data_IF_052735026401
#
_entry.id   IF_052735026401
#
_cell.length_a   1.000
_cell.length_b   1.000
_cell.length_c   1.000
_cell.angle_alpha   90.00
_cell.angle_beta   90.00
_cell.angle_gamma   90.00
#
_symmetry.space_group_name_H-M   'P 1'
#
loop_
_entity.id
_entity.type
_entity.pdbx_description
1 polymer ?
#
# COMPACT_ATOMS: atom_id res chain seq x y z
N UNK A 1 41.08 47.53 17.05
CA UNK A 1 39.66 48.13 16.91
C UNK A 1 38.65 47.39 17.28
N UNK A 2 37.75 46.64 18.59
CA UNK A 2 36.91 45.57 18.24
C UNK A 2 35.21 45.89 17.71
N UNK A 3 35.07 44.61 17.44
CA UNK A 3 33.55 44.66 16.44
C UNK A 3 33.16 44.01 17.22
N UNK A 4 32.24 44.27 18.22
CA UNK A 4 31.32 43.44 18.88
C UNK A 4 29.94 42.88 17.79
N UNK A 5 30.09 41.68 17.25
CA UNK A 5 29.05 40.88 17.30
C UNK A 5 28.18 40.31 18.25
N UNK A 6 26.80 41.04 18.83
CA UNK A 6 25.94 40.27 19.72
C UNK A 6 24.19 40.40 19.04
N UNK A 7 23.96 39.14 18.40
CA UNK A 7 22.72 38.76 17.53
C UNK A 7 22.26 37.70 18.42
N UNK A 8 21.76 37.76 19.11
CA UNK A 8 20.51 36.68 19.85
C UNK A 8 19.54 36.85 19.09
N UNK A 9 19.09 35.52 18.57
CA UNK A 9 18.01 35.01 17.78
C UNK A 9 16.68 35.14 18.63
N UNK A 10 15.86 36.02 18.14
CA UNK A 10 14.22 36.16 18.73
C UNK A 10 13.88 34.68 18.42
N UNK A 11 13.94 33.75 19.40
CA UNK A 11 13.03 32.41 19.35
C UNK A 11 11.64 32.86 19.34
N UNK A 12 10.69 33.33 18.05
CA UNK A 12 9.62 33.31 18.21
C UNK A 12 8.71 31.73 18.45
N UNK A 13 8.34 32.04 20.07
CA UNK A 13 7.57 30.59 20.20
C UNK A 13 6.50 30.17 19.39
N UNK A 14 6.61 29.91 18.33
CA UNK A 14 5.02 28.93 17.84
C UNK A 14 4.40 28.00 18.76
N UNK A 15 3.44 29.08 19.08
CA UNK A 15 2.22 28.54 19.88
C UNK A 15 1.87 27.37 19.37
N UNK A 16 1.17 26.43 20.40
CA UNK A 16 0.83 24.98 20.09
C UNK A 16 -0.80 25.08 19.52
N UNK A 17 -1.17 26.16 20.03
CA UNK A 17 -2.51 26.86 19.32
C UNK A 17 -2.68 26.98 17.94
N UNK A 18 -1.51 27.75 17.49
CA UNK A 18 -1.29 28.13 15.81
C UNK A 18 -0.91 27.23 15.00
N UNK A 19 -0.26 25.45 16.07
CA UNK A 19 -0.51 24.39 15.45
C UNK A 19 -1.84 23.84 14.73
N UNK A 20 -2.47 23.76 16.09
CA UNK A 20 -3.52 23.15 16.08
C UNK A 20 -4.78 23.36 15.04
N UNK A 21 -4.83 24.61 15.04
CA UNK A 21 -5.99 25.67 14.50
C UNK A 21 -5.54 25.61 12.69
N UNK A 22 -4.32 25.28 12.65
CA UNK A 22 -4.44 25.18 10.97
C UNK A 22 -4.06 23.56 10.35
N UNK A 23 -5.23 22.53 11.36
CA UNK A 23 -5.09 21.14 11.22
C UNK A 23 -6.44 21.49 10.15
N UNK A 24 -6.64 21.09 8.83
CA UNK A 24 -7.24 21.14 8.40
C UNK A 24 -8.49 19.66 9.04
N UNK A 25 -9.32 20.37 9.55
CA UNK A 25 -10.72 19.23 10.34
C UNK A 25 -11.28 18.42 9.42
N UNK A 26 -11.55 18.57 7.89
CA UNK A 26 -11.38 17.70 6.89
C UNK A 26 -10.34 16.64 6.50
N UNK A 27 -9.84 16.60 6.96
CA UNK A 27 -8.77 15.28 7.36
C UNK A 27 -9.53 14.15 7.50
N UNK A 28 -10.69 13.55 6.38
CA UNK A 28 -11.41 12.09 6.63
C UNK A 28 -10.25 11.52 6.53
N UNK A 29 -10.74 10.28 7.72
CA UNK A 29 -9.65 9.51 8.09
C UNK A 29 -9.97 8.59 6.72
N UNK A 30 -8.89 8.42 5.96
CA UNK A 30 -9.57 8.04 4.49
C UNK A 30 -9.25 6.47 4.75
N UNK A 31 -10.49 6.05 4.37
CA UNK A 31 -10.06 4.67 4.24
C UNK A 31 -9.68 4.09 3.02
N UNK A 32 -8.48 4.90 2.88
CA UNK A 32 -7.96 4.62 1.57
C UNK A 32 -7.24 3.09 1.77
N UNK A 33 -7.18 2.28 1.23
CA UNK A 33 -6.41 1.18 1.28
C UNK A 33 -5.23 1.22 1.23
N UNK A 34 -3.87 0.65 1.29
CA UNK A 34 -2.51 1.25 1.49
C UNK A 34 -1.74 1.45 -0.25
N UNK A 35 -2.61 0.66 -1.09
CA UNK A 35 -2.31 0.37 -2.49
C UNK A 35 -2.56 1.56 -3.19
N UNK A 36 -3.93 2.35 -2.68
CA UNK A 36 -4.59 3.69 -3.71
C UNK A 36 -3.18 4.44 -4.26
N UNK A 37 -2.60 4.93 -3.43
CA UNK A 37 -1.61 6.19 -3.54
C UNK A 37 -0.24 5.38 -4.72
N UNK A 38 -0.33 4.27 -4.85
CA UNK A 38 0.72 3.55 -5.56
C UNK A 38 0.91 3.54 -7.26
N UNK A 39 1.80 2.97 -7.82
CA UNK A 39 1.58 3.72 -9.73
C UNK A 39 1.21 1.75 -10.04
N UNK A 40 0.26 2.15 -10.38
CA UNK A 40 -0.42 0.52 -11.33
C UNK A 40 0.42 0.32 -12.08
N UNK A 41 0.93 1.31 -13.10
CA UNK A 41 1.58 1.43 -14.53
C UNK A 41 2.80 0.68 -15.43
N UNK A 42 4.10 0.26 -14.11
CA UNK A 42 4.69 0.10 -14.13
C UNK A 42 5.18 -1.23 -13.04
N UNK A 43 5.88 -2.13 -13.22
CA UNK A 43 6.40 -3.54 -12.59
C UNK A 43 7.64 -2.92 -11.56
N UNK A 44 7.55 -2.55 -10.59
CA UNK A 44 8.59 -1.94 -9.91
C UNK A 44 9.84 -2.85 -8.94
N UNK A 45 8.70 -4.28 -8.41
CA UNK A 45 9.68 -5.48 -7.54
C UNK A 45 9.90 -6.23 -7.95
N UNK A 46 10.58 -7.09 -8.27
CA UNK A 46 10.73 -8.51 -8.33
C UNK A 46 10.46 -9.36 -6.95
N UNK A 47 9.18 -10.02 -7.66
CA UNK A 47 9.01 -10.99 -6.77
C UNK A 47 8.98 -12.50 -6.84
N UNK A 48 9.69 -13.08 -6.30
CA UNK A 48 10.73 -14.11 -6.58
C UNK A 48 9.82 -15.65 -5.79
N UNK A 49 8.97 -16.28 -6.61
CA UNK A 49 8.26 -17.60 -6.52
C UNK A 49 9.19 -19.10 -5.82
N UNK A 50 8.77 -19.76 -5.48
CA UNK A 50 9.65 -21.04 -5.24
C UNK A 50 8.77 -21.78 -5.68
N UNK A 51 9.05 -22.37 -7.09
CA UNK A 51 8.53 -23.15 -7.48
C UNK A 51 8.88 -24.75 -7.36
N UNK A 52 8.50 -26.05 -7.05
CA UNK A 52 9.06 -27.53 -7.03
C UNK A 52 9.57 -27.32 -8.80
N UNK A 53 10.58 -28.69 -8.99
CA UNK A 53 10.35 -29.00 -10.38
C UNK A 53 9.23 -29.68 -10.85
N UNK A 54 8.17 -30.22 -10.45
CA UNK A 54 6.75 -30.34 -11.27
C UNK A 54 5.93 -29.68 -11.76
N UNK A 55 6.22 -27.65 -10.46
CA UNK A 55 5.27 -27.18 -11.43
C UNK A 55 5.94 -26.36 -11.97
N UNK A 56 7.26 -26.28 -12.03
CA UNK A 56 8.04 -25.89 -13.25
C UNK A 56 8.10 -26.52 -14.33
N UNK A 57 7.85 -27.74 -14.59
CA UNK A 57 7.89 -28.86 -15.75
C UNK A 57 6.66 -28.18 -15.93
N UNK A 58 5.31 -28.17 -15.46
CA UNK A 58 3.73 -27.74 -16.20
C UNK A 58 3.89 -26.39 -16.34
N UNK A 59 4.43 -25.67 -15.89
CA UNK A 59 4.84 -24.01 -16.34
C UNK A 59 5.32 -23.66 -17.71
N UNK A 60 6.18 -24.89 -17.91
CA UNK A 60 7.22 -24.93 -19.22
C UNK A 60 6.48 -25.14 -20.22
N UNK A 61 5.60 -26.80 -19.78
CA UNK A 61 4.60 -26.94 -20.83
C UNK A 61 3.92 -26.26 -21.47
N UNK A 62 2.93 -25.29 -20.68
CA UNK A 62 2.20 -24.06 -21.06
C UNK A 62 2.80 -23.01 -21.88
N UNK A 63 4.18 -22.74 -21.45
CA UNK A 63 4.66 -22.24 -22.10
C UNK A 63 5.13 -22.25 -23.44
N UNK A 64 5.39 -23.41 -23.80
CA UNK A 64 5.60 -24.32 -25.11
C UNK A 64 4.44 -24.80 -26.30
N UNK A 65 3.23 -24.65 -25.37
CA UNK A 65 2.13 -25.18 -26.14
C UNK A 65 1.16 -23.89 -26.03
N UNK A 66 1.43 -22.76 -25.74
CA UNK A 66 0.51 -21.40 -25.45
C UNK A 66 1.38 -19.85 -26.25
N UNK A 67 0.79 -19.12 -27.00
CA UNK A 67 1.70 -18.04 -27.20
C UNK A 67 2.28 -16.78 -25.93
N UNK A 68 1.60 -18.04 -24.51
CA UNK A 68 2.03 -17.21 -23.22
C UNK A 68 3.78 -17.58 -22.59
N UNK A 69 4.22 -16.44 -21.97
CA UNK A 69 5.27 -16.77 -21.45
C UNK A 69 4.87 -16.93 -20.15
N UNK A 70 5.66 -18.59 -19.41
CA UNK A 70 5.78 -18.60 -18.31
C UNK A 70 5.46 -17.33 -17.27
N UNK A 71 5.65 -16.51 -16.99
CA UNK A 71 5.43 -15.09 -16.21
C UNK A 71 4.22 -14.48 -16.58
N UNK A 72 3.74 -14.65 -17.72
CA UNK A 72 2.67 -13.84 -18.30
C UNK A 72 1.54 -14.54 -18.27
N UNK A 73 1.41 -16.23 -18.61
CA UNK A 73 0.19 -17.32 -17.48
C UNK A 73 0.49 -16.94 -16.02
N UNK A 74 1.49 -16.90 -15.51
CA UNK A 74 1.55 -16.66 -14.14
C UNK A 74 0.84 -15.62 -13.47
N UNK A 75 1.15 -14.03 -14.26
CA UNK A 75 0.33 -12.90 -13.89
C UNK A 75 -0.88 -13.09 -14.46
N UNK A 76 -2.03 -13.55 -15.42
CA UNK A 76 -2.86 -13.84 -15.51
C UNK A 76 -3.66 -14.38 -14.62
N UNK A 77 -3.19 -15.39 -13.75
CA UNK A 77 -3.67 -15.96 -12.83
C UNK A 77 -3.64 -15.26 -11.41
N UNK A 78 -2.68 -15.35 -10.85
CA UNK A 78 -2.43 -14.47 -10.10
C UNK A 78 -3.25 -13.28 -9.61
N UNK A 79 -3.10 -12.31 -10.28
CA UNK A 79 -3.80 -11.01 -10.52
C UNK A 79 -5.57 -11.09 -9.98
N UNK A 80 -5.97 -11.84 -10.54
CA UNK A 80 -7.76 -11.65 -9.88
C UNK A 80 -7.51 -12.68 -8.79
N UNK A 81 -6.82 -13.47 -8.55
CA UNK A 81 -6.72 -14.33 -7.19
C UNK A 81 -6.58 -13.25 -6.44
N UNK A 82 -5.48 -12.35 -6.13
CA UNK A 82 -5.17 -11.42 -5.28
C UNK A 82 -6.49 -10.46 -5.45
N UNK A 83 -7.05 -9.73 -6.11
CA UNK A 83 -8.40 -8.82 -5.96
C UNK A 83 -9.24 -9.91 -5.23
N UNK A 84 -9.60 -11.13 -5.61
CA UNK A 84 -10.39 -11.62 -4.51
C UNK A 84 -10.40 -11.96 -3.24
N UNK A 85 -9.37 -12.78 -3.05
CA UNK A 85 -8.49 -12.55 -1.68
C UNK A 85 -8.84 -11.28 -0.56
N UNK A 86 -8.16 -9.88 -1.47
CA UNK A 86 -8.32 -8.52 -0.71
C UNK A 86 -10.34 -8.38 -0.49
N UNK A 87 -11.22 -9.07 -1.29
CA UNK A 87 -12.33 -8.92 -1.54
C UNK A 87 -13.32 -9.72 -0.43
N UNK A 88 -12.32 -10.34 -0.33
CA UNK A 88 -12.66 -11.62 0.87
C UNK A 88 -12.32 -11.10 2.80
N UNK A 89 -10.96 -10.46 2.46
CA UNK A 89 -10.19 -9.76 3.64
C UNK A 89 -11.54 -8.56 3.99
N UNK A 90 -11.89 -8.03 3.06
CA UNK A 90 -12.42 -6.67 3.07
C UNK A 90 -13.78 -6.55 3.76
N UNK A 91 -14.57 -8.17 2.95
CA UNK A 91 -16.14 -8.40 3.92
C UNK A 91 -15.52 -8.87 5.41
N UNK A 92 -14.89 -9.70 5.82
CA UNK A 92 -14.70 -9.88 6.61
C UNK A 92 -14.29 -9.04 7.81
N UNK A 93 -13.44 -7.75 7.22
CA UNK A 93 -13.07 -6.99 8.31
C UNK A 93 -14.92 -5.65 8.63
N UNK A 94 -15.41 -5.51 7.73
CA UNK A 94 -16.61 -5.09 7.45
C UNK A 94 -17.93 -6.13 8.50
N UNK A 95 -17.46 -7.88 8.18
CA UNK A 95 -18.48 -7.94 9.55
C UNK A 95 -18.39 -7.92 10.84
N UNK A 96 -16.91 -8.04 10.87
CA UNK A 96 -16.43 -7.87 12.67
C UNK A 96 -16.33 -6.48 13.20
N UNK A 97 -16.20 -5.52 12.06
CA UNK A 97 -17.00 -4.12 13.03
C UNK A 97 -18.44 -4.14 12.87
N UNK A 98 -19.68 -4.52 12.45
CA UNK A 98 -20.79 -5.09 12.70
C UNK A 98 -21.15 -5.45 13.77
N UNK A 99 -20.67 -6.63 13.87
CA UNK A 99 -20.75 -7.23 15.42
C UNK A 99 -20.51 -6.59 16.01
N UNK A 100 -19.75 -5.78 16.32
CA UNK A 100 -19.14 -5.11 17.46
C UNK A 100 -19.46 -3.69 17.56
N UNK A 101 -20.47 -3.46 16.99
CA UNK A 101 -21.29 -2.35 17.02
C UNK A 101 -23.00 -2.75 17.34
N UNK A 102 -22.75 -3.99 17.23
CA UNK A 102 -24.36 -4.54 17.70
C UNK A 102 -24.33 -5.15 19.49
N UNK A 103 -23.11 -5.28 20.08
CA UNK A 103 -22.41 -5.63 21.22
C UNK A 103 -22.79 -4.70 22.11
N UNK A 104 -22.88 -2.96 22.06
CA UNK A 104 -22.76 -2.37 23.00
C UNK A 104 -24.48 -1.54 22.93
#
# INVERSE_FOLDING_TARGET
MSIGFTRTPKKTAISVEDFISKVDPTAVQDDKLPWTSLRGDKRTELYNIRLTEVEMAKLRFIAENTPNSMQAFLMKIILPAIDRAIDDVLSEIKRKKMNANNSR
#
